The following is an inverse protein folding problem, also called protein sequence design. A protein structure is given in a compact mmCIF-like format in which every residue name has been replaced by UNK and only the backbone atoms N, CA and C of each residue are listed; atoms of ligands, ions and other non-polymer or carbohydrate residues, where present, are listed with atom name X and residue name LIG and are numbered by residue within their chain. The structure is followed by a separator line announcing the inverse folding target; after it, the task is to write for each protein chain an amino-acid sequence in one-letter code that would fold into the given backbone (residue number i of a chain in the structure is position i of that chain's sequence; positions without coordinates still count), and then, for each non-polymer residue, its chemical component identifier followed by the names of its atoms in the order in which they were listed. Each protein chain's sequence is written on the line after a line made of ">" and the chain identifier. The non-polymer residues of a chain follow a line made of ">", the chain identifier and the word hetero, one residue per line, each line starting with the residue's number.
data_IF_262944805901
#
_entry.id   IF_262944805901
#
_cell.length_a   1.000
_cell.length_b   1.000
_cell.length_c   1.000
_cell.angle_alpha   90.00
_cell.angle_beta   90.00
_cell.angle_gamma   90.00
#
_symmetry.space_group_name_H-M   'P 1'
#
loop_
_entity.id
_entity.type
_entity.pdbx_description
1 polymer ?
#
# COMPACT_ATOMS: atom_id res chain seq x y z
N UNK A 1 3.71 16.74 21.12
CA UNK A 1 3.93 15.15 21.38
C UNK A 1 3.57 14.66 23.27
N UNK A 2 2.82 14.17 23.87
CA UNK A 2 2.74 13.93 25.36
C UNK A 2 3.32 12.26 25.56
N UNK A 3 3.67 12.83 26.87
CA UNK A 3 3.99 11.47 27.36
C UNK A 3 3.61 10.89 28.60
N UNK A 4 3.31 9.55 28.58
CA UNK A 4 2.52 8.85 29.95
C UNK A 4 3.18 7.75 30.17
N UNK A 5 2.96 7.22 31.30
CA UNK A 5 3.84 5.72 31.87
C UNK A 5 2.78 4.87 31.60
N UNK A 6 3.49 3.69 32.43
CA UNK A 6 2.61 2.26 31.38
C UNK A 6 1.24 2.21 32.59
N UNK A 7 1.86 2.69 33.89
CA UNK A 7 0.97 2.15 35.42
C UNK A 7 -0.08 3.65 35.02
N UNK A 8 0.04 4.74 34.76
CA UNK A 8 -1.03 5.64 34.22
C UNK A 8 -1.86 5.45 33.12
N UNK A 9 -1.20 4.96 31.78
CA UNK A 9 -2.10 4.33 30.92
C UNK A 9 -3.17 3.26 31.55
N UNK A 10 -2.65 2.49 32.53
CA UNK A 10 -3.55 1.32 32.93
C UNK A 10 -4.52 1.48 33.96
N UNK A 11 -4.13 2.67 34.48
CA UNK A 11 -5.04 3.57 35.27
C UNK A 11 -6.34 4.38 34.77
N UNK A 12 -5.82 4.65 33.32
CA UNK A 12 -6.90 5.12 32.84
C UNK A 12 -6.66 5.48 31.03
N UNK A 13 -6.83 4.22 30.74
CA UNK A 13 -6.59 3.88 29.66
C UNK A 13 -7.60 4.57 28.56
N UNK A 14 -8.74 4.99 28.81
CA UNK A 14 -10.26 5.71 28.29
C UNK A 14 -9.79 7.37 28.11
N UNK A 15 -9.38 7.94 28.89
CA UNK A 15 -8.89 9.51 29.28
C UNK A 15 -8.07 9.65 28.12
N UNK A 16 -6.87 8.44 27.83
CA UNK A 16 -5.51 8.79 26.94
C UNK A 16 -6.33 8.45 25.61
N UNK A 17 -7.31 7.05 25.80
CA UNK A 17 -7.98 7.09 24.20
C UNK A 17 -8.82 8.35 23.55
N UNK A 18 -9.35 9.22 24.52
CA UNK A 18 -10.35 10.43 23.92
C UNK A 18 -9.50 11.26 23.25
N UNK A 19 -8.62 11.10 24.09
CA UNK A 19 -7.56 12.59 23.91
C UNK A 19 -7.21 12.10 22.43
N UNK A 20 -6.56 11.04 22.10
CA UNK A 20 -5.88 10.44 20.95
C UNK A 20 -7.25 11.17 20.15
N UNK A 21 -8.66 10.34 20.41
CA UNK A 21 -9.43 10.39 19.12
C UNK A 21 -9.89 11.73 18.88
N UNK A 22 -10.28 12.88 20.10
CA UNK A 22 -11.15 13.40 19.92
C UNK A 22 -10.10 14.68 19.41
N UNK A 23 -8.75 14.85 20.46
CA UNK A 23 -7.75 15.98 19.92
C UNK A 23 -6.82 15.64 19.09
N UNK A 24 -6.80 14.06 18.48
CA UNK A 24 -5.70 14.19 17.45
C UNK A 24 -4.26 13.97 18.00
N UNK A 25 -4.27 13.89 19.61
CA UNK A 25 -2.35 14.09 20.26
C UNK A 25 -1.77 12.58 19.97
N UNK A 26 -0.76 12.67 19.71
CA UNK A 26 0.25 11.54 19.43
C UNK A 26 0.81 11.56 20.58
N UNK A 27 0.86 10.23 21.80
CA UNK A 27 1.35 10.26 22.75
C UNK A 27 2.19 8.43 22.89
N UNK A 28 3.51 9.46 23.71
CA UNK A 28 4.04 8.11 23.35
C UNK A 28 4.15 7.41 25.09
N UNK A 29 4.08 6.36 25.18
CA UNK A 29 3.91 5.67 26.94
C UNK A 29 5.84 4.68 26.85
N UNK A 30 5.80 5.11 28.51
CA UNK A 30 7.04 4.74 28.99
C UNK A 30 6.58 3.79 29.90
N UNK A 31 7.99 3.09 29.68
CA UNK A 31 7.97 1.84 31.03
C UNK A 31 9.67 2.00 31.35
N UNK A 32 9.78 2.14 32.88
CA UNK A 32 11.25 2.77 33.24
C UNK A 32 11.57 3.88 32.65
N UNK A 33 11.05 4.53 32.48
CA UNK A 33 11.52 6.35 31.91
C UNK A 33 12.06 6.12 30.09
N UNK A 34 11.80 4.45 29.74
CA UNK A 34 12.21 4.25 28.46
C UNK A 34 10.49 4.45 27.11
N UNK A 35 10.60 4.84 26.23
CA UNK A 35 9.52 4.84 25.36
C UNK A 35 9.67 3.47 25.07
N UNK A 36 8.92 2.92 25.38
CA UNK A 36 7.86 1.69 24.59
C UNK A 36 6.85 1.25 23.35
N UNK A 37 5.93 2.53 23.40
CA UNK A 37 5.12 2.70 22.14
C UNK A 37 4.61 3.91 21.96
N UNK A 38 3.85 4.00 21.16
CA UNK A 38 2.54 5.46 20.41
C UNK A 38 1.64 5.24 20.27
N UNK A 39 0.85 6.09 21.01
CA UNK A 39 -0.34 5.89 20.22
C UNK A 39 -0.79 7.28 19.37
N UNK A 40 -1.56 6.74 17.93
CA UNK A 40 -1.87 8.44 17.06
C UNK A 40 -3.14 7.81 17.09
N UNK A 41 -3.97 8.82 16.18
CA UNK A 41 -4.80 9.19 15.48
C UNK A 41 -5.12 8.31 15.03
N UNK A 42 -5.64 7.74 14.75
CA UNK A 42 -5.97 6.53 13.01
C UNK A 42 -7.25 7.52 12.37
N UNK A 43 -7.19 8.00 11.40
CA UNK A 43 -8.05 8.21 10.64
C UNK A 43 -9.51 7.96 10.13
N UNK A 44 -10.71 8.60 10.58
CA UNK A 44 -12.09 8.14 10.87
C UNK A 44 -12.24 7.02 9.83
N UNK A 45 -12.57 5.28 9.95
CA UNK A 45 -13.27 5.07 9.12
C UNK A 45 -14.19 5.63 8.47
N UNK A 46 -14.76 5.92 7.41
CA UNK A 46 -15.94 6.64 6.85
C UNK A 46 -16.92 4.88 6.49
N UNK A 47 -18.06 4.77 6.66
CA UNK A 47 -18.78 4.39 6.23
C UNK A 47 -18.72 3.38 5.19
N UNK A 48 -18.65 1.67 5.65
CA UNK A 48 -18.09 0.86 4.25
C UNK A 48 -19.25 0.96 2.97
N UNK A 49 -18.60 1.38 2.20
CA UNK A 49 -19.02 1.28 0.44
C UNK A 49 -18.36 -0.26 0.61
N UNK A 50 -19.04 -1.19 -0.13
CA UNK A 50 -18.38 -2.12 -0.98
C UNK A 50 -17.20 -1.92 -1.24
N UNK A 51 -16.09 -3.05 -1.09
CA UNK A 51 -14.83 -2.49 -1.40
C UNK A 51 -14.74 -2.64 -3.00
N UNK A 52 -15.39 -3.49 -4.17
CA UNK A 52 -15.55 -2.78 -5.28
C UNK A 52 -16.17 -1.92 -5.59
N UNK A 53 -16.79 -0.39 -4.82
CA UNK A 53 -17.33 0.54 -5.12
C UNK A 53 -16.17 1.81 -4.45
N UNK A 54 -15.33 1.28 -3.69
CA UNK A 54 -14.19 2.33 -3.69
C UNK A 54 -12.98 2.42 -4.71
N UNK A 55 -12.82 0.78 -4.92
CA UNK A 55 -12.16 0.87 -6.07
C UNK A 55 -12.48 1.19 -7.21
N UNK A 56 -13.96 1.42 -7.92
CA UNK A 56 -14.38 2.33 -9.28
C UNK A 56 -14.10 3.50 -9.12
N UNK A 57 -13.35 4.00 -7.72
CA UNK A 57 -13.47 5.56 -7.69
C UNK A 57 -11.94 5.68 -8.58
N UNK A 58 -11.09 4.72 -7.89
CA UNK A 58 -9.67 4.76 -8.97
C UNK A 58 -9.45 4.15 -10.36
N UNK A 59 -10.65 3.39 -10.68
CA UNK A 59 -10.84 3.34 -12.46
C UNK A 59 -11.45 4.77 -12.73
N UNK A 60 -11.80 5.33 -12.03
CA UNK A 60 -12.50 6.74 -12.82
C UNK A 60 -11.06 7.62 -12.89
N UNK A 61 -10.35 7.80 -11.41
CA UNK A 61 -8.91 8.43 -11.59
C UNK A 61 -8.32 7.92 -12.60
N UNK A 62 -7.78 6.11 -12.91
CA UNK A 62 -7.56 5.61 -14.14
C UNK A 62 -7.90 6.22 -15.59
N UNK A 63 -9.21 6.48 -15.67
CA UNK A 63 -10.31 6.72 -17.25
C UNK A 63 -9.41 8.21 -17.38
N UNK A 64 -9.42 9.17 -16.07
CA UNK A 64 -9.24 10.52 -16.51
C UNK A 64 -7.38 11.13 -16.67
N UNK A 65 -6.58 9.60 -16.18
CA UNK A 65 -5.31 9.82 -16.33
C UNK A 65 -5.06 9.29 -17.88
N UNK A 66 -5.74 8.39 -18.05
CA UNK A 66 -6.01 8.02 -20.15
C UNK A 66 -6.56 8.45 -20.83
N UNK A 67 -7.55 9.89 -20.43
CA UNK A 67 -7.74 10.79 -21.11
C UNK A 67 -6.89 11.86 -21.68
N UNK A 68 -5.72 12.05 -20.85
CA UNK A 68 -4.16 12.97 -21.11
C UNK A 68 -3.23 12.24 -21.67
N UNK A 69 -3.30 10.79 -21.85
CA UNK A 69 -2.04 9.94 -22.29
C UNK A 69 -2.38 10.14 -23.45
N UNK A 70 -1.20 10.31 -24.30
CA UNK A 70 -0.98 9.53 -25.80
C UNK A 70 -1.46 8.46 -26.22
N UNK A 71 -2.53 7.88 -27.49
CA UNK A 71 -3.24 6.80 -27.37
C UNK A 71 -2.98 6.01 -27.57
N UNK A 72 -3.39 4.36 -27.37
CA UNK A 72 -3.20 3.10 -28.11
C UNK A 72 -3.77 2.35 -27.39
N UNK A 73 -5.21 1.50 -27.81
CA UNK A 73 -5.60 0.08 -27.04
C UNK A 73 -6.59 0.01 -25.81
N UNK A 74 -7.37 -1.42 -25.89
CA UNK A 74 -8.42 -1.51 -24.98
C UNK A 74 -8.85 -3.02 -24.68
N UNK A 75 -9.22 -3.46 -23.68
CA UNK A 75 -9.84 -5.11 -23.64
C UNK A 75 -10.69 -5.56 -22.83
N UNK A 76 -11.54 -5.15 -21.91
CA UNK A 76 -12.74 -6.29 -21.17
C UNK A 76 -12.25 -6.44 -20.09
N UNK A 77 -13.32 -6.96 -19.12
CA UNK A 77 -13.29 -7.72 -17.76
C UNK A 77 -14.06 -8.72 -17.62
N UNK A 78 -13.22 -9.40 -16.81
CA UNK A 78 -13.92 -11.08 -16.04
C UNK A 78 -14.25 -11.19 -14.72
N UNK A 79 -15.29 -11.45 -13.94
CA UNK A 79 -15.70 -12.04 -12.58
C UNK A 79 -14.95 -12.88 -11.38
N UNK A 80 -14.53 -12.78 -10.49
CA UNK A 80 -14.54 -13.45 -9.51
C UNK A 80 -15.47 -14.47 -8.41
N UNK A 81 -15.62 -15.76 -8.42
CA UNK A 81 -15.62 -16.32 -7.05
C UNK A 81 -14.92 -16.11 -5.91
N UNK A 82 -15.55 -16.56 -4.81
CA UNK A 82 -14.65 -16.34 -3.35
C UNK A 82 -14.37 -17.30 -3.05
N UNK A 83 -12.41 -16.69 -2.26
CA UNK A 83 -11.63 -17.58 -1.71
C UNK A 83 -11.55 -16.83 -0.52
N UNK A 84 -10.61 -17.60 0.63
CA UNK A 84 -10.65 -16.85 1.96
C UNK A 84 -10.00 -15.38 2.00
N UNK A 85 -9.87 -14.87 2.49
CA UNK A 85 -9.03 -12.99 2.54
C UNK A 85 -7.67 -13.55 2.77
N UNK A 86 -7.48 -13.39 1.24
CA UNK A 86 -5.93 -13.45 1.14
C UNK A 86 -4.88 -12.28 1.46
N UNK A 87 -4.52 -11.99 2.57
CA UNK A 87 -3.33 -10.53 2.00
C UNK A 87 -2.43 -11.03 1.62
N UNK A 88 -1.44 -9.81 0.49
CA UNK A 88 -0.31 -9.95 -0.38
C UNK A 88 0.25 -8.54 0.18
N UNK A 89 1.49 -8.45 -0.23
CA UNK A 89 2.53 -7.47 -0.41
C UNK A 89 2.05 -7.46 -2.30
N UNK A 90 1.75 -6.06 -2.47
CA UNK A 90 2.02 -5.48 -3.49
C UNK A 90 2.49 -4.10 -3.55
N UNK A 91 3.64 -4.17 -4.98
CA UNK A 91 4.43 -3.61 -5.67
C UNK A 91 3.69 -2.15 -6.16
N UNK A 92 4.66 -1.35 -6.23
CA UNK A 92 3.80 -0.09 -6.66
C UNK A 92 3.61 -0.38 -8.09
N UNK A 93 4.48 -1.46 -9.09
CA UNK A 93 4.46 -0.94 -10.21
C UNK A 93 2.79 -1.96 -10.88
N UNK A 94 2.43 -2.98 -9.73
CA UNK A 94 0.76 -3.19 -9.68
C UNK A 94 -0.28 -2.14 -9.41
N UNK A 95 0.01 -1.59 -8.66
CA UNK A 95 -0.78 -0.35 -8.78
C UNK A 95 -0.30 1.25 -9.57
N UNK A 96 0.58 1.16 -10.28
CA UNK A 96 0.68 1.89 -11.63
C UNK A 96 0.22 1.99 -12.70
N UNK A 97 0.52 0.22 -12.94
CA UNK A 97 -0.42 -0.18 -13.97
C UNK A 97 -1.91 -0.15 -13.86
N UNK A 98 -2.63 -0.36 -12.70
CA UNK A 98 -3.68 -0.44 -12.60
C UNK A 98 -4.39 1.38 -12.75
N UNK A 99 -3.53 2.38 -12.50
CA UNK A 99 -3.76 3.82 -12.44
C UNK A 99 -3.60 4.53 -13.77
N UNK A 100 -3.21 3.75 -14.74
CA UNK A 100 -2.38 4.02 -16.32
C UNK A 100 -3.01 3.04 -17.54
N UNK A 101 -4.22 3.54 -18.08
CA UNK A 101 -4.79 2.51 -18.72
C UNK A 101 -4.40 2.53 -20.03
N UNK A 102 -3.23 3.12 -20.42
CA UNK A 102 -2.55 2.76 -21.72
C UNK A 102 -1.16 1.75 -21.26
N UNK A 103 -1.13 1.19 -20.49
CA UNK A 103 -0.11 0.02 -19.91
C UNK A 103 -0.93 -1.33 -20.29
N UNK A 104 -0.21 -2.16 -21.31
CA UNK A 104 -0.17 -3.54 -21.82
C UNK A 104 -0.60 -4.41 -20.09
N UNK A 105 -0.20 -4.11 -19.07
CA UNK A 105 -0.85 -4.19 -18.06
C UNK A 105 -1.45 -4.05 -17.06
N UNK A 106 -2.52 -2.80 -17.98
CA UNK A 106 -2.96 -2.01 -17.08
C UNK A 106 -5.10 -3.02 -16.71
N UNK A 107 -5.15 -3.82 -17.85
CA UNK A 107 -6.45 -5.14 -17.57
C UNK A 107 -6.38 -5.60 -16.62
N UNK A 108 -5.05 -6.69 -16.91
CA UNK A 108 -4.65 -7.79 -15.55
C UNK A 108 -4.05 -7.10 -14.36
N UNK A 109 -3.94 -5.31 -14.08
CA UNK A 109 -4.15 -5.32 -12.69
C UNK A 109 -5.50 -5.27 -11.96
N UNK A 110 -5.86 -3.89 -13.21
CA UNK A 110 -7.43 -3.98 -12.72
C UNK A 110 -8.30 -5.02 -12.58
N UNK A 111 -8.51 -6.53 -13.50
CA UNK A 111 -9.23 -7.44 -12.97
C UNK A 111 -8.33 -8.08 -11.62
N UNK A 112 -7.41 -8.28 -11.75
CA UNK A 112 -6.61 -9.10 -10.42
C UNK A 112 -6.59 -8.32 -9.02
N UNK A 113 -6.64 -6.88 -9.01
CA UNK A 113 -6.98 -6.38 -7.73
C UNK A 113 -8.63 -6.18 -7.31
N UNK A 114 -9.99 -5.90 -8.37
CA UNK A 114 -10.93 -6.22 -8.50
C UNK A 114 -10.99 -7.44 -7.79
N UNK A 115 -10.88 -9.00 -8.45
CA UNK A 115 -10.90 -10.07 -8.06
C UNK A 115 -10.36 -10.36 -6.69
N UNK A 116 -9.21 -10.76 -6.12
CA UNK A 116 -8.64 -10.22 -4.70
C UNK A 116 -9.92 -9.88 -3.97
N UNK A 117 -9.54 -8.55 -4.43
CA UNK A 117 -10.79 -8.01 -3.68
C UNK A 117 -12.25 -8.15 -3.06
N UNK A 118 -12.70 -8.17 -4.03
CA UNK A 118 -14.36 -8.96 -4.25
C UNK A 118 -13.93 -10.42 -3.54
N UNK A 119 -12.94 -11.15 -3.80
CA UNK A 119 -12.98 -12.23 -3.11
C UNK A 119 -12.45 -11.57 -1.29
N UNK A 120 -12.23 -11.07 -1.03
CA UNK A 120 -12.25 -10.83 0.39
C UNK A 120 -11.00 -10.36 0.63
N UNK A 121 -9.97 -10.02 -0.15
CA UNK A 121 -8.67 -10.25 -0.07
C UNK A 121 -8.09 -8.71 0.55
N UNK A 122 -6.70 -8.40 1.03
CA UNK A 122 -6.52 -7.21 1.27
C UNK A 122 -5.17 -6.99 1.08
N UNK A 123 -4.62 -5.80 0.79
CA UNK A 123 -3.49 -5.46 -0.37
C UNK A 123 -2.63 -4.31 1.21
N UNK A 124 -1.29 -5.27 1.26
CA UNK A 124 -0.01 -4.36 2.30
C UNK A 124 0.63 -4.05 0.65
N UNK A 125 1.02 -2.48 0.95
CA UNK A 125 1.92 -2.23 -0.02
C UNK A 125 2.98 -1.05 1.11
N UNK A 126 4.33 -0.61 0.67
CA UNK A 126 4.71 0.39 1.52
C UNK A 126 4.48 1.35 1.05
N UNK A 127 4.43 2.27 2.14
CA UNK A 127 4.00 4.39 1.70
C UNK A 127 5.35 5.14 0.45
N UNK A 128 6.18 4.02 0.43
CA UNK A 128 7.63 4.22 -1.31
C UNK A 128 6.37 4.27 -2.01
N UNK A 129 5.09 3.44 -2.08
CA UNK A 129 4.59 3.12 -2.64
C UNK A 129 3.40 5.15 -3.28
N UNK A 130 3.49 6.08 -2.68
CA UNK A 130 3.10 7.07 -2.40
C UNK A 130 3.55 7.89 -3.73
N UNK A 131 4.99 8.13 -3.32
CA UNK A 131 6.21 8.81 -4.28
C UNK A 131 6.31 7.95 -5.34
N UNK A 132 6.32 7.06 -5.49
CA UNK A 132 6.48 6.51 -6.71
C UNK A 132 5.56 6.41 -8.02
N UNK A 133 3.94 6.22 -7.47
CA UNK A 133 2.78 6.90 -7.92
C UNK A 133 2.86 7.76 -8.73
N UNK A 134 2.87 8.76 -7.60
CA UNK A 134 2.55 10.45 -8.23
C UNK A 134 4.04 10.67 -8.94
N UNK A 135 5.05 9.92 -8.86
CA UNK A 135 6.55 10.36 -9.58
C UNK A 135 6.38 9.53 -11.13
N UNK A 136 5.88 8.54 -11.41
CA UNK A 136 4.84 7.65 -12.65
C UNK A 136 3.74 8.75 -13.33
N UNK A 137 3.16 8.83 -12.90
CA UNK A 137 2.15 9.72 -13.04
C UNK A 137 2.47 11.20 -13.59
N UNK A 138 3.15 11.88 -12.68
CA UNK A 138 3.52 13.32 -13.03
C UNK A 138 5.04 13.06 -14.15
N UNK A 139 5.24 12.33 -14.87
CA UNK A 139 6.42 12.44 -15.58
C UNK A 139 5.86 12.28 -16.41
N UNK A 140 4.63 11.64 -17.13
CA UNK A 140 4.07 10.68 -17.95
C UNK A 140 2.87 12.13 -18.60
N UNK A 141 2.53 12.35 -17.56
CA UNK A 141 1.55 13.00 -17.35
C UNK A 141 1.53 15.02 -17.92
N UNK A 142 3.10 15.47 -17.46
CA UNK A 142 3.08 16.57 -16.77
C UNK A 142 2.36 17.10 -16.04
N UNK A 143 1.75 16.72 -15.21
CA UNK A 143 0.48 17.10 -14.53
C UNK A 143 0.14 17.09 -12.96
N UNK A 144 1.24 17.82 -12.33
CA UNK A 144 1.24 17.37 -10.69
C UNK A 144 0.20 16.94 -10.04
N UNK A 145 -1.02 17.67 -10.55
CA UNK A 145 -2.76 18.37 -9.85
C UNK A 145 -3.15 16.74 -10.06
N UNK A 146 -3.15 15.71 -11.54
CA UNK A 146 -3.38 14.82 -11.31
C UNK A 146 -2.81 13.70 -10.40
N UNK A 147 -1.63 13.76 -10.31
CA UNK A 147 -0.63 12.57 -9.50
C UNK A 147 -1.20 12.96 -7.63
N UNK A 148 -1.61 14.12 -7.41
CA UNK A 148 -1.98 14.64 -6.13
C UNK A 148 -3.06 13.82 -5.78
N UNK A 149 -4.28 14.17 -7.39
CA UNK A 149 -5.64 13.54 -7.13
C UNK A 149 -5.66 12.10 -6.95
N UNK A 150 -4.65 11.32 -7.94
CA UNK A 150 -4.17 9.98 -7.50
C UNK A 150 -4.07 9.41 -6.30
N UNK A 151 -2.97 10.16 -5.89
CA UNK A 151 -2.36 9.73 -4.33
C UNK A 151 -3.94 10.06 -3.47
N UNK A 152 -4.27 11.05 -3.30
CA UNK A 152 -5.94 11.05 -2.50
C UNK A 152 -6.77 9.92 -2.34
N UNK A 153 -7.31 9.72 -3.92
CA UNK A 153 -7.73 8.49 -4.16
C UNK A 153 -6.97 7.23 -3.45
N UNK A 154 -5.83 6.83 -3.39
CA UNK A 154 -4.93 5.38 -2.99
C UNK A 154 -4.86 5.30 -1.62
N UNK A 155 -5.22 6.56 -0.85
CA UNK A 155 -5.08 6.87 0.43
C UNK A 155 -6.44 6.38 0.88
N UNK A 156 -7.77 6.30 0.49
CA UNK A 156 -9.09 6.75 0.67
C UNK A 156 -9.24 4.73 0.67
N UNK A 157 -8.61 4.09 -0.11
CA UNK A 157 -9.12 2.75 -0.41
C UNK A 157 -8.99 2.03 1.19
N UNK A 158 -10.35 1.33 1.17
CA UNK A 158 -10.55 0.52 2.62
C UNK A 158 -9.74 -1.12 2.72
N UNK A 159 -9.45 -1.48 1.65
CA UNK A 159 -8.47 -2.87 2.04
C UNK A 159 -7.23 -2.58 1.04
N UNK A 160 -6.62 -0.94 1.36
CA UNK A 160 -5.49 -1.04 1.28
C UNK A 160 -4.75 -0.78 2.71
N UNK A 161 -3.07 -1.55 2.78
CA UNK A 161 -2.72 -0.90 4.00
C UNK A 161 -1.30 -0.65 4.16
N UNK A 162 -0.59 0.58 4.39
CA UNK A 162 0.48 1.19 4.26
C UNK A 162 1.62 0.96 5.07
N UNK A 163 2.39 0.05 4.91
CA UNK A 163 3.46 0.00 5.75
C UNK A 163 4.75 1.19 5.66
N UNK A 164 5.23 1.66 6.47
CA UNK A 164 6.42 2.51 6.85
C UNK A 164 7.55 1.86 7.03
N UNK A 165 8.70 2.54 6.44
CA UNK A 165 9.72 1.97 6.70
C UNK A 165 10.40 2.02 7.94
N UNK A 166 10.20 1.26 8.65
CA UNK A 166 11.34 1.86 9.79
C UNK A 166 12.62 1.16 10.01
N UNK A 167 13.33 1.50 10.81
CA UNK A 167 14.93 1.00 10.57
C UNK A 167 14.72 -0.54 11.07
N UNK A 168 14.27 -0.92 11.50
CA UNK A 168 14.21 -2.75 11.65
C UNK A 168 13.84 -3.46 9.51
N UNK A 169 13.14 -2.76 9.30
CA UNK A 169 12.47 -3.23 7.79
C UNK A 169 13.86 -2.94 7.19
N UNK A 170 14.27 -1.47 7.20
CA UNK A 170 15.51 -0.56 6.84
C UNK A 170 16.82 -1.74 6.68
N UNK A 171 17.27 -2.11 7.45
CA UNK A 171 18.12 -3.08 7.71
C UNK A 171 18.22 -4.24 6.98
N UNK A 172 16.72 -5.01 7.33
CA UNK A 172 16.63 -6.38 6.59
C UNK A 172 16.16 -5.47 5.16
N UNK A 173 16.07 -4.73 4.44
CA UNK A 173 16.12 -4.32 3.56
C UNK A 173 17.64 -4.27 2.90
N UNK A 174 18.44 -3.38 3.29
CA UNK A 174 20.02 -3.25 2.89
C UNK A 174 20.71 -4.88 2.74
N UNK A 175 20.86 -6.01 3.64
CA UNK A 175 21.14 -7.29 3.53
C UNK A 175 20.38 -7.52 2.65
N UNK A 176 19.38 -7.65 2.03
CA UNK A 176 18.97 -8.17 1.24
C UNK A 176 18.83 -7.71 0.09
N UNK A 177 19.22 -6.29 -0.11
CA UNK A 177 19.50 -5.53 -1.47
C UNK A 177 21.19 -6.37 -1.54
N UNK A 178 22.16 -6.27 -0.88
CA UNK A 178 23.58 -6.56 -0.84
C UNK A 178 23.68 -8.01 -1.47
N UNK A 179 22.80 -9.10 -0.35
CA UNK A 179 23.04 -10.16 -1.20
C UNK A 179 21.98 -10.72 -2.25
N UNK A 180 21.16 -9.74 -3.06
CA UNK A 180 20.28 -9.85 -4.20
C UNK A 180 20.83 -9.40 -5.39
N UNK A 181 21.40 -8.62 -5.20
CA UNK A 181 22.20 -7.48 -5.79
C UNK A 181 21.31 -6.68 -6.37
N UNK A 182 19.81 -6.68 -6.03
CA UNK A 182 18.81 -5.73 -6.01
C UNK A 182 18.83 -3.83 -5.68
N UNK A 183 17.92 -3.01 -6.30
CA UNK A 183 17.67 -1.74 -5.96
C UNK A 183 17.26 -1.83 -4.59
N UNK A 184 17.51 -0.74 -3.81
CA UNK A 184 17.21 -0.55 -2.61
C UNK A 184 15.72 -0.63 -2.22
N UNK A 185 15.17 0.38 -3.12
CA UNK A 185 13.49 0.24 -3.20
C UNK A 185 12.89 -1.13 -3.51
N UNK A 186 13.16 -1.83 -4.43
CA UNK A 186 12.63 -3.28 -4.93
C UNK A 186 13.14 -4.50 -3.49
N UNK A 187 14.17 -3.90 -2.55
CA UNK A 187 14.41 -4.99 -1.61
C UNK A 187 13.37 -4.71 -0.34
N UNK A 188 13.24 -3.05 -0.45
CA UNK A 188 12.45 -2.78 0.76
C UNK A 188 10.99 -3.72 0.86
N UNK A 189 10.42 -3.28 -0.61
CA UNK A 189 9.13 -4.40 -0.95
C UNK A 189 9.23 -6.05 -0.28
N UNK A 190 10.33 -6.93 -0.80
CA UNK A 190 10.98 -8.07 -0.50
C UNK A 190 11.60 -8.48 0.81
N UNK A 191 11.88 -7.38 1.44
CA UNK A 191 12.05 -7.33 2.85
C UNK A 191 10.53 -7.28 3.54
N UNK A 192 9.37 -6.23 3.34
CA UNK A 192 8.30 -6.23 4.23
C UNK A 192 7.81 -7.79 3.33
N UNK A 193 7.56 -8.34 2.54
CA UNK A 193 7.00 -10.09 2.78
C UNK A 193 7.57 -10.41 3.34
N UNK A 194 9.12 -10.44 3.31
CA UNK A 194 9.26 -11.31 4.11
C UNK A 194 9.45 -11.62 5.50
N UNK A 195 9.18 -10.16 6.02
CA UNK A 195 9.07 -10.45 7.56
C UNK A 195 7.54 -10.66 7.66
N UNK A 196 6.94 -9.99 6.90
CA UNK A 196 5.17 -10.54 7.13
C UNK A 196 5.17 -11.77 6.41
N UNK A 197 6.00 -12.80 6.06
CA UNK A 197 5.45 -14.44 5.55
C UNK A 197 4.34 -14.06 4.68
N UNK A 198 3.91 -12.99 3.55
CA UNK A 198 3.25 -12.79 2.86
C UNK A 198 4.04 -12.77 1.63
N UNK A 199 3.08 -13.22 0.14
CA UNK A 199 3.26 -13.17 -1.09
C UNK A 199 3.78 -11.61 -1.35
N UNK A 200 4.52 -11.69 -2.54
CA UNK A 200 4.78 -10.63 -3.20
C UNK A 200 4.33 -10.91 -4.51
N UNK A 201 3.52 -9.34 -4.95
CA UNK A 201 2.97 -9.81 -6.43
C UNK A 201 3.66 -8.15 -7.18
N UNK A 202 4.40 -8.22 -8.16
CA UNK A 202 4.64 -6.90 -8.95
C UNK A 202 4.86 -7.67 -10.17
N UNK A 203 5.08 -6.99 -11.26
CA UNK A 203 5.13 -6.56 -12.67
C UNK A 203 6.94 -7.13 -12.90
N UNK A 204 7.44 -5.88 -12.06
CA UNK A 204 9.18 -6.17 -12.48
C UNK A 204 9.82 -7.05 -12.35
N UNK A 205 9.98 -7.82 -13.90
CA UNK A 205 10.64 -9.11 -13.90
C UNK A 205 12.27 -9.43 -13.35
N UNK A 206 13.11 -8.65 -12.98
CA UNK A 206 14.37 -8.49 -12.21
C UNK A 206 13.65 -8.54 -10.17
N UNK A 207 12.75 -7.86 -10.02
CA UNK A 207 12.55 -8.38 -8.61
C UNK A 207 11.61 -9.45 -8.48
N UNK A 208 11.05 -9.59 -9.18
CA UNK A 208 10.78 -11.39 -9.46
C UNK A 208 11.49 -12.19 -8.91
N UNK A 209 12.03 -12.33 -10.47
CA UNK A 209 13.30 -13.27 -10.21
C UNK A 209 14.31 -13.61 -9.16
N UNK A 210 14.71 -12.13 -8.29
CA UNK A 210 15.48 -12.29 -7.09
C UNK A 210 14.77 -12.68 -6.11
N UNK A 211 13.68 -12.34 -6.12
CA UNK A 211 12.65 -12.17 -5.10
C UNK A 211 12.28 -13.47 -4.57
N UNK A 212 11.88 -14.53 -5.42
CA UNK A 212 11.56 -15.48 -5.42
C UNK A 212 12.73 -16.50 -4.81
N UNK A 213 14.04 -16.43 -4.54
CA UNK A 213 14.82 -16.85 -3.74
C UNK A 213 14.53 -16.84 -2.17
N UNK A 214 13.50 -16.01 -1.86
CA UNK A 214 13.28 -15.51 -0.33
C UNK A 214 11.84 -15.24 0.01
N UNK A 215 10.78 -15.28 -1.34
CA UNK A 215 9.20 -14.97 -0.62
C UNK A 215 8.40 -15.83 -2.14
N UNK A 216 7.49 -16.00 -1.83
CA UNK A 216 6.76 -16.59 -2.77
C UNK A 216 6.27 -15.13 -3.80
N UNK A 217 6.32 -15.24 -5.32
CA UNK A 217 5.97 -13.83 -5.79
C UNK A 217 5.28 -14.55 -6.85
N UNK A 218 4.12 -13.73 -7.02
CA UNK A 218 3.25 -13.66 -7.86
C UNK A 218 3.04 -12.73 -9.19
N UNK A 219 2.44 -12.79 -9.61
CA UNK A 219 2.25 -11.91 -10.97
C UNK A 219 0.74 -11.48 -11.13
N UNK A 220 0.08 -10.55 -11.40
CA UNK A 220 -1.35 -9.85 -11.58
C UNK A 220 -1.53 -10.79 -12.76
N UNK A 221 -2.01 -11.66 -12.74
CA UNK A 221 -3.02 -13.05 -14.04
C UNK A 221 -3.89 -13.22 -13.28
#
# INVERSE_FOLDING_TARGET
>A
MATIGVRELKRDASRVLRRVRERGEEIEITHHGRVVARLAPVAPQRPRRPPSAAWSTLDRVAREIGARWPKGWSGRTGRPGRTPRSLMVVDASVLVSHLVPSEGRHEASRRWIARHIDGGGLVVALALLLPEVAGAIARRTGTPRLARRAIAVVLRLPSLRLLTIGEELARAAAGLAARLRIRGADAVYIAAAAQLHLPLVTWDVEQRERAARVVEVRVPA
#
